data_IF_120145985916
#
_entry.id   IF_120145985916
#
_cell.length_a   1.000
_cell.length_b   1.000
_cell.length_c   1.000
_cell.angle_alpha   90.00
_cell.angle_beta   90.00
_cell.angle_gamma   90.00
#
_symmetry.space_group_name_H-M   'P 1'
#
loop_
_entity.id
_entity.type
_entity.pdbx_description
1 polymer ?
#
# COMPACT_ATOMS: atom_id res chain seq x y z
N UNK A 1 -70.98 -35.29 -17.94
CA UNK A 1 -70.58 -35.55 -17.45
C UNK A 1 -69.99 -34.71 -16.61
N UNK A 2 -70.32 -33.56 -15.73
CA UNK A 2 -69.60 -32.35 -15.54
C UNK A 2 -69.38 -32.75 -13.94
N UNK A 3 -67.78 -32.61 -13.80
CA UNK A 3 -67.22 -32.73 -12.64
C UNK A 3 -67.06 -31.26 -11.72
N UNK A 4 -68.09 -31.65 -10.77
CA UNK A 4 -68.24 -30.15 -9.71
C UNK A 4 -66.86 -30.69 -9.13
N UNK A 5 -65.51 -29.31 -8.98
CA UNK A 5 -64.62 -29.52 -8.11
C UNK A 5 -64.91 -28.53 -6.91
N UNK A 6 -65.18 -28.88 -5.69
CA UNK A 6 -65.12 -28.41 -4.39
C UNK A 6 -64.15 -28.29 -4.19
N UNK A 7 -63.40 -26.84 -4.79
CA UNK A 7 -62.05 -26.24 -3.44
C UNK A 7 -62.55 -26.58 -1.72
N UNK A 8 -61.71 -26.94 -1.04
CA UNK A 8 -61.89 -26.59 0.13
C UNK A 8 -61.53 -25.67 0.56
N UNK A 9 -62.13 -25.14 1.36
CA UNK A 9 -61.42 -23.48 1.90
C UNK A 9 -60.39 -23.48 3.04
N UNK A 10 -59.82 -24.37 3.23
CA UNK A 10 -58.21 -24.72 4.11
C UNK A 10 -57.23 -24.15 2.74
N UNK A 11 -57.61 -24.53 1.70
CA UNK A 11 -56.39 -24.22 0.29
C UNK A 11 -55.79 -22.70 0.39
N UNK A 12 -56.96 -22.15 0.77
CA UNK A 12 -56.48 -20.51 0.52
C UNK A 12 -55.79 -19.87 1.84
N UNK A 13 -55.62 -20.34 2.93
CA UNK A 13 -54.85 -19.79 4.18
C UNK A 13 -53.51 -20.21 3.99
N UNK A 14 -52.83 -21.20 3.12
CA UNK A 14 -51.26 -21.63 3.30
C UNK A 14 -50.89 -20.57 2.43
N UNK A 15 -51.64 -20.32 0.98
CA UNK A 15 -51.12 -19.09 0.40
C UNK A 15 -50.86 -17.42 0.35
N UNK A 16 -51.54 -17.40 1.68
CA UNK A 16 -51.35 -15.82 2.61
C UNK A 16 -50.24 -15.61 3.30
N UNK A 17 -49.27 -16.67 3.45
CA UNK A 17 -48.40 -16.96 4.48
C UNK A 17 -47.12 -16.79 3.81
N UNK A 18 -46.69 -17.10 2.36
CA UNK A 18 -46.01 -16.86 1.69
C UNK A 18 -45.15 -15.91 1.34
N UNK A 19 -46.21 -14.20 0.83
CA UNK A 19 -45.78 -12.84 1.23
C UNK A 19 -45.97 -12.12 1.96
N UNK A 20 -44.59 -11.93 3.11
CA UNK A 20 -44.20 -10.81 3.03
C UNK A 20 -42.46 -11.37 2.98
N UNK A 21 -42.06 -12.75 2.77
CA UNK A 21 -40.68 -11.98 2.67
C UNK A 21 -39.46 -12.30 1.59
N UNK A 22 -40.35 -12.18 0.46
CA UNK A 22 -39.69 -11.66 -0.85
C UNK A 22 -39.31 -10.10 -0.98
N UNK A 23 -40.43 -9.20 -0.70
CA UNK A 23 -39.51 -7.59 -0.83
C UNK A 23 -38.85 -6.87 0.15
N UNK A 24 -37.95 -8.24 1.15
CA UNK A 24 -37.01 -7.60 1.87
C UNK A 24 -35.94 -7.68 1.60
N UNK A 25 -35.35 -8.65 0.60
CA UNK A 25 -34.57 -9.30 0.12
C UNK A 25 -33.81 -8.93 -1.32
N UNK A 26 -34.90 -7.19 -1.81
CA UNK A 26 -34.34 -7.54 -3.48
C UNK A 26 -33.79 -5.86 -3.04
N UNK A 27 -33.14 -5.40 -1.70
CA UNK A 27 -33.01 -3.68 -1.83
C UNK A 27 -31.50 -4.46 -0.70
N UNK A 28 -30.62 -4.67 -1.33
CA UNK A 28 -29.05 -5.11 -1.22
C UNK A 28 -28.34 -5.17 -2.23
N UNK A 29 -28.55 -4.86 -3.21
CA UNK A 29 -28.38 -4.77 -4.66
C UNK A 29 -28.04 -3.64 -5.28
N UNK A 30 -27.11 -2.29 -4.96
CA UNK A 30 -26.81 -1.96 -6.27
C UNK A 30 -25.98 -0.65 -5.94
N UNK A 31 -25.64 -0.27 -4.62
CA UNK A 31 -24.68 0.91 -4.00
C UNK A 31 -24.38 0.42 -2.79
N UNK A 32 -23.57 -0.98 -2.91
CA UNK A 32 -22.10 -0.78 -1.89
C UNK A 32 -21.54 0.48 -1.89
N UNK A 33 -21.24 0.94 -0.84
CA UNK A 33 -20.19 2.66 -1.21
C UNK A 33 -18.85 2.39 -1.88
N UNK A 34 -19.35 3.31 -2.91
CA UNK A 34 -18.09 3.11 -4.06
C UNK A 34 -17.01 3.61 -3.29
N UNK A 35 -16.38 3.00 -3.72
CA UNK A 35 -15.13 2.63 -3.53
C UNK A 35 -14.10 4.03 -3.68
N UNK A 36 -14.20 4.81 -2.66
CA UNK A 36 -13.90 6.04 -3.08
C UNK A 36 -12.63 6.31 -3.10
N UNK A 37 -12.24 6.64 -4.43
CA UNK A 37 -11.00 6.36 -4.59
C UNK A 37 -10.17 7.37 -4.13
N UNK A 38 -9.26 6.69 -3.13
CA UNK A 38 -8.57 7.84 -1.81
C UNK A 38 -7.76 9.07 -2.81
N UNK A 39 -7.57 9.52 -2.54
CA UNK A 39 -6.47 11.13 -3.31
C UNK A 39 -5.80 10.95 -2.64
N UNK A 40 -4.32 11.32 -3.37
CA UNK A 40 -2.95 10.87 -3.17
C UNK A 40 -2.72 11.75 -1.68
N UNK A 41 -2.03 10.48 -0.55
CA UNK A 41 -1.80 11.39 0.51
C UNK A 41 -0.92 12.61 0.41
N UNK A 42 -1.46 13.72 1.45
CA UNK A 42 -0.84 14.87 1.05
C UNK A 42 0.49 14.87 1.18
N UNK A 43 1.49 13.71 2.03
CA UNK A 43 2.63 13.77 1.65
C UNK A 43 3.03 13.26 0.40
N UNK A 44 2.36 12.39 -0.01
CA UNK A 44 2.80 11.72 -1.59
C UNK A 44 2.48 13.09 -2.76
N UNK A 45 1.68 13.88 -2.45
CA UNK A 45 1.28 15.09 -3.58
C UNK A 45 2.59 15.79 -3.40
N UNK A 46 2.84 16.25 -2.44
CA UNK A 46 3.94 17.17 -1.84
C UNK A 46 5.09 16.56 -2.30
N UNK A 47 5.78 15.03 -2.07
CA UNK A 47 6.58 14.54 -3.11
C UNK A 47 6.63 14.48 -4.25
N UNK A 48 5.25 14.79 -5.06
CA UNK A 48 5.37 14.65 -6.44
C UNK A 48 5.80 16.27 -6.65
N UNK A 49 4.98 17.37 -6.59
CA UNK A 49 5.40 18.53 -6.50
C UNK A 49 6.90 18.69 -6.32
N UNK A 50 7.17 18.34 -6.06
CA UNK A 50 9.18 18.21 -5.70
C UNK A 50 10.10 17.01 -6.42
N UNK A 51 9.46 16.81 -7.06
CA UNK A 51 9.98 15.47 -8.26
C UNK A 51 10.81 14.55 -7.64
N UNK A 52 10.25 13.95 -6.15
CA UNK A 52 10.93 13.03 -5.63
C UNK A 52 10.30 11.63 -5.68
N UNK A 53 8.92 12.07 -5.83
CA UNK A 53 8.18 10.39 -6.26
C UNK A 53 7.58 11.11 -8.24
N UNK A 54 7.25 10.23 -8.70
CA UNK A 54 6.75 10.05 -9.63
C UNK A 54 5.01 9.61 -9.89
N UNK A 55 4.40 10.81 -10.68
CA UNK A 55 2.80 10.06 -10.94
C UNK A 55 2.98 9.58 -12.38
N UNK A 56 2.74 8.68 -13.12
CA UNK A 56 2.50 8.20 -14.53
C UNK A 56 1.06 9.00 -14.60
N UNK A 57 0.99 9.65 -15.78
CA UNK A 57 -0.62 10.13 -16.19
C UNK A 57 -1.89 9.15 -15.80
N UNK A 58 -1.22 7.99 -16.17
CA UNK A 58 -2.24 6.84 -15.79
C UNK A 58 -1.55 5.59 -15.04
N UNK A 59 -1.79 5.88 -13.33
CA UNK A 59 -1.45 4.82 -12.54
C UNK A 59 -1.07 5.37 -11.56
N UNK A 60 -0.15 4.67 -10.64
CA UNK A 60 -0.16 5.16 -9.07
C UNK A 60 1.23 5.54 -8.73
N UNK A 61 1.47 7.22 -8.29
CA UNK A 61 2.54 7.63 -7.70
C UNK A 61 3.65 6.51 -7.37
N UNK A 62 4.48 6.67 -8.04
CA UNK A 62 5.80 5.37 -7.64
C UNK A 62 7.39 5.87 -7.54
N UNK A 63 8.32 5.35 -6.77
CA UNK A 63 9.96 5.83 -6.67
C UNK A 63 10.88 4.66 -7.47
N UNK A 64 11.73 4.92 -7.81
CA UNK A 64 12.69 3.43 -8.06
C UNK A 64 13.76 3.42 -7.52
N UNK A 65 13.67 2.30 -6.41
CA UNK A 65 14.89 2.03 -5.41
C UNK A 65 15.73 1.06 -5.63
N UNK A 66 17.22 1.01 -5.09
CA UNK A 66 18.01 -0.10 -5.11
C UNK A 66 17.53 -0.58 -4.53
N UNK A 67 17.23 -2.60 -4.64
CA UNK A 67 16.82 -3.05 -4.16
C UNK A 67 17.71 -4.34 -3.94
N UNK A 68 18.47 -4.69 -2.80
CA UNK A 68 19.41 -6.13 -2.91
C UNK A 68 19.05 -7.15 -2.13
N UNK A 69 18.79 -8.14 -3.01
CA UNK A 69 18.13 -9.56 -2.24
C UNK A 69 18.98 -9.91 -1.64
N UNK A 70 18.66 -10.54 -0.16
CA UNK A 70 19.47 -11.42 0.59
C UNK A 70 20.33 -12.69 0.63
N UNK A 71 19.21 -13.27 -0.49
CA UNK A 71 20.27 -14.79 -0.73
C UNK A 71 20.19 -14.52 -1.81
N UNK A 72 20.80 -13.20 -2.45
CA UNK A 72 21.84 -13.36 -3.76
C UNK A 72 23.31 -13.41 -2.93
N UNK A 73 23.87 -14.77 -3.45
CA UNK A 73 25.13 -14.74 -2.72
C UNK A 73 26.65 -13.60 -3.82
N UNK A 74 26.00 -13.47 -5.20
CA UNK A 74 26.78 -11.85 -5.65
C UNK A 74 26.37 -10.71 -5.22
N UNK A 75 25.60 -10.77 -4.11
CA UNK A 75 24.89 -8.81 -3.80
C UNK A 75 24.54 -8.13 -4.90
N UNK A 76 23.95 -8.70 -6.32
CA UNK A 76 23.48 -7.86 -7.19
C UNK A 76 22.11 -7.12 -6.66
N UNK A 77 22.10 -5.88 -6.77
CA UNK A 77 21.59 -4.42 -6.46
C UNK A 77 21.32 -4.50 -7.92
N UNK A 78 19.80 -4.59 -7.84
CA UNK A 78 18.77 -4.17 -9.02
C UNK A 78 18.34 -2.80 -8.80
N UNK A 79 17.68 -2.32 -9.42
CA UNK A 79 16.07 -1.24 -9.72
C UNK A 79 15.09 -1.67 -9.48
N UNK A 80 13.99 -1.45 -8.78
CA UNK A 80 12.73 -1.61 -8.63
C UNK A 80 12.31 -0.57 -8.24
N UNK A 81 10.98 -0.35 -8.90
CA UNK A 81 10.07 0.54 -8.85
C UNK A 81 8.81 0.33 -7.64
N UNK A 82 8.69 0.86 -6.89
CA UNK A 82 7.90 1.05 -5.34
C UNK A 82 6.74 1.76 -5.85
N UNK A 83 5.93 1.00 -6.24
CA UNK A 83 4.41 1.92 -6.31
C UNK A 83 3.26 1.84 -5.32
N UNK A 84 2.71 3.14 -5.04
CA UNK A 84 1.75 3.44 -3.99
C UNK A 84 0.62 2.88 -4.17
N UNK A 85 0.14 1.49 -3.70
CA UNK A 85 -1.40 0.89 -4.42
C UNK A 85 -2.46 1.75 -3.78
N UNK A 86 -3.68 1.80 -4.67
CA UNK A 86 -4.76 2.74 -3.89
C UNK A 86 -5.28 2.09 -2.57
N UNK A 87 -5.00 2.19 -1.32
CA UNK A 87 -5.22 1.78 -0.46
C UNK A 87 -6.81 2.82 0.37
N UNK A 88 -6.90 2.27 1.43
CA UNK A 88 -8.22 2.91 2.29
C UNK A 88 -6.99 3.83 3.47
N UNK A 89 -5.95 4.33 3.35
CA UNK A 89 -4.93 4.38 3.98
C UNK A 89 -3.86 5.46 3.40
N UNK A 90 -3.58 6.59 3.90
CA UNK A 90 -2.59 7.58 3.65
C UNK A 90 -1.54 7.20 3.56
N UNK A 91 -1.01 6.27 2.74
CA UNK A 91 0.37 6.17 2.18
C UNK A 91 1.59 6.56 1.35
N UNK A 92 2.74 6.68 1.41
CA UNK A 92 3.70 7.22 0.66
C UNK A 92 4.52 6.35 0.39
N UNK A 93 5.94 6.20 -0.80
CA UNK A 93 6.31 5.71 -1.09
C UNK A 93 7.85 6.06 -0.48
N UNK A 94 9.19 5.87 -0.39
CA UNK A 94 10.28 5.89 -0.40
C UNK A 94 11.47 4.62 -0.19
N UNK A 95 12.73 5.10 -0.43
CA UNK A 95 13.68 4.01 -0.17
C UNK A 95 14.23 3.69 0.84
N UNK A 96 14.89 2.70 1.61
CA UNK A 96 15.23 2.11 2.81
C UNK A 96 16.97 1.54 2.28
N UNK A 97 17.52 1.55 3.27
CA UNK A 97 18.77 0.59 3.42
C UNK A 97 19.07 0.25 4.86
N UNK A 98 19.68 -0.81 5.02
CA UNK A 98 20.16 -0.89 6.28
C UNK A 98 21.41 -2.31 6.39
N UNK A 99 21.79 -2.09 7.37
CA UNK A 99 23.01 -2.85 7.37
C UNK A 99 23.14 -3.61 8.77
N UNK A 100 24.39 -4.14 8.62
CA UNK A 100 24.42 -4.60 10.02
C UNK A 100 26.13 -4.01 10.55
N UNK A 101 26.21 -4.75 11.33
CA UNK A 101 28.53 -4.98 11.87
C UNK A 101 29.82 -5.37 11.21
N UNK A 102 28.47 -6.61 10.55
CA UNK A 102 29.58 -7.25 9.35
C UNK A 102 29.63 -6.23 8.07
N UNK A 103 28.91 -4.89 7.70
CA UNK A 103 28.65 -4.76 6.70
C UNK A 103 27.68 -5.74 5.46
N UNK A 104 26.82 -6.50 5.99
CA UNK A 104 25.36 -6.95 5.28
C UNK A 104 24.55 -5.38 4.92
N UNK A 105 24.04 -5.96 4.09
CA UNK A 105 23.20 -4.48 3.29
C UNK A 105 21.94 -4.95 2.96
N UNK A 106 21.06 -4.62 3.04
CA UNK A 106 19.75 -4.69 2.85
C UNK A 106 19.34 -3.15 2.30
N UNK A 107 18.73 -3.12 0.66
CA UNK A 107 18.24 -2.12 0.39
C UNK A 107 16.91 -2.69 -0.45
N UNK A 108 15.70 -1.95 -0.11
CA UNK A 108 14.65 -1.60 -0.96
C UNK A 108 12.97 -0.49 -0.54
N UNK A 109 12.45 -0.73 -1.13
CA UNK A 109 11.25 -0.16 -0.81
C UNK A 109 10.59 0.45 0.10
N UNK A 110 10.69 1.14 0.85
CA UNK A 110 9.18 1.74 1.79
C UNK A 110 8.38 2.22 2.00
N UNK A 111 7.23 1.55 2.13
CA UNK A 111 5.90 1.92 1.79
C UNK A 111 5.08 1.69 3.39
N UNK A 112 4.77 3.12 3.90
CA UNK A 112 4.36 3.31 5.11
C UNK A 112 3.05 4.80 5.40
N UNK A 113 2.59 4.94 6.10
CA UNK A 113 1.65 5.71 6.40
C UNK A 113 2.56 7.25 6.46
N UNK A 114 1.84 8.32 6.27
CA UNK A 114 2.55 9.33 5.89
C UNK A 114 3.01 10.34 7.43
N UNK A 115 2.16 9.53 8.52
CA UNK A 115 3.00 10.20 9.78
C UNK A 115 3.88 9.21 10.19
N UNK A 116 4.35 7.60 9.53
CA UNK A 116 5.34 7.17 10.27
C UNK A 116 6.68 7.71 9.04
N UNK A 117 6.53 7.72 8.15
CA UNK A 117 7.55 9.05 7.22
C UNK A 117 7.98 10.07 7.60
N UNK A 118 7.27 10.77 8.36
CA UNK A 118 7.23 12.03 8.68
C UNK A 118 8.22 12.32 10.01
N UNK A 119 7.94 10.94 10.88
CA UNK A 119 8.24 10.48 12.23
C UNK A 119 9.60 9.69 12.52
N UNK A 120 9.55 9.33 11.12
CA UNK A 120 11.26 8.53 10.83
C UNK A 120 12.47 9.68 10.52
N UNK A 121 12.12 10.62 9.92
CA UNK A 121 12.59 11.54 9.54
C UNK A 121 13.57 11.16 8.05
N UNK A 122 12.61 10.97 6.90
CA UNK A 122 13.30 10.49 6.25
C UNK A 122 14.27 11.67 5.09
N UNK A 123 14.96 11.60 4.64
CA UNK A 123 15.91 12.57 4.23
C UNK A 123 15.53 12.82 2.58
N UNK A 124 15.35 13.79 2.18
CA UNK A 124 15.62 13.97 0.41
C UNK A 124 17.12 13.81 -0.12
N UNK A 125 16.76 12.60 -1.74
CA UNK A 125 17.53 12.35 -2.00
C UNK A 125 19.10 11.68 -1.96
N UNK A 126 19.24 11.31 0.05
CA UNK A 126 20.52 10.92 0.11
C UNK A 126 19.75 10.02 1.41
N UNK A 127 20.26 8.62 1.38
CA UNK A 127 19.99 7.65 2.66
C UNK A 127 21.30 7.96 3.79
N UNK A 128 20.98 8.88 5.17
CA UNK A 128 21.85 9.51 5.84
C UNK A 128 20.92 8.49 7.01
N UNK A 129 21.65 8.11 7.94
CA UNK A 129 21.97 7.74 9.70
C UNK A 129 21.09 8.55 10.10
N UNK A 130 19.63 8.16 10.50
CA UNK A 130 19.14 8.80 10.97
C UNK A 130 19.39 8.93 12.83
N UNK A 131 19.97 10.15 13.20
CA UNK A 131 20.73 10.36 14.57
C UNK A 131 19.89 10.40 15.82
N UNK A 132 18.23 9.99 15.34
CA UNK A 132 16.58 9.77 16.13
C UNK A 132 16.45 8.55 16.80
N UNK A 133 17.18 7.70 15.82
CA UNK A 133 16.60 5.66 16.12
C UNK A 133 17.91 5.40 16.88
N UNK A 134 17.83 5.16 18.39
CA UNK A 134 18.30 4.80 19.40
C UNK A 134 18.85 3.18 19.83
N UNK A 135 17.80 2.42 18.40
CA UNK A 135 17.96 1.29 17.99
C UNK A 135 18.01 0.42 17.08
N UNK A 136 18.35 1.77 15.95
CA UNK A 136 19.30 1.32 14.58
C UNK A 136 20.21 2.36 13.96
N UNK A 137 21.23 1.87 14.46
CA UNK A 137 22.13 2.48 14.40
C UNK A 137 23.01 2.35 12.36
N UNK A 138 21.89 1.05 12.18
CA UNK A 138 22.27 0.59 10.97
C UNK A 138 21.11 0.66 9.44
N UNK A 139 20.31 2.30 9.99
CA UNK A 139 19.23 2.13 9.24
C UNK A 139 19.19 3.84 8.83
N UNK A 140 18.39 3.94 7.67
CA UNK A 140 18.11 5.09 6.44
C UNK A 140 17.10 4.69 5.56
N UNK A 141 16.09 5.80 5.61
CA UNK A 141 15.00 5.92 5.06
C UNK A 141 15.61 7.26 4.22
N UNK A 142 14.91 7.21 2.89
CA UNK A 142 15.04 8.84 1.89
C UNK A 142 13.99 8.74 1.23
N UNK A 143 13.50 10.04 0.61
CA UNK A 143 12.65 10.14 -0.66
C UNK A 143 13.78 10.61 -1.84
N UNK A 144 12.82 10.02 -3.01
CA UNK A 144 13.82 10.41 -5.12
C UNK A 144 14.21 8.69 -5.22
N UNK A 145 14.03 9.02 -6.95
CA UNK A 145 14.81 7.57 -7.18
C UNK A 145 16.08 7.92 -6.85
N UNK A 146 16.44 6.39 -6.30
CA UNK A 146 17.74 5.61 -5.87
C UNK A 146 18.42 6.24 -5.05
N UNK A 147 17.86 7.32 -4.04
CA UNK A 147 18.02 7.68 -2.90
C UNK A 147 19.15 6.93 -1.91
N UNK A 148 18.63 5.62 -2.21
CA UNK A 148 19.41 5.00 -1.19
C UNK A 148 20.49 4.12 -2.09
N UNK A 149 21.12 4.44 -3.01
CA UNK A 149 22.22 3.73 -3.77
C UNK A 149 23.73 3.59 -3.06
N UNK A 150 23.94 4.64 -2.50
CA UNK A 150 25.01 5.14 -1.57
C UNK A 150 24.58 5.41 -0.10
N UNK A 151 24.00 4.50 0.72
CA UNK A 151 24.20 5.01 1.92
C UNK A 151 25.17 5.39 2.73
N UNK A 152 25.06 6.55 3.41
CA UNK A 152 26.01 6.89 4.02
C UNK A 152 26.32 6.06 5.31
N UNK A 153 27.41 5.05 5.45
CA UNK A 153 27.87 4.13 6.56
C UNK A 153 28.79 4.72 7.15
N UNK A 154 28.93 4.54 8.44
CA UNK A 154 30.15 5.60 9.12
C UNK A 154 31.48 4.17 8.82
N UNK A 155 31.63 3.12 8.26
CA UNK A 155 32.50 2.78 7.52
C UNK A 155 32.55 2.27 5.88
N UNK A 156 33.51 2.88 5.27
CA UNK A 156 33.55 2.55 3.76
C UNK A 156 33.78 0.75 3.45
N UNK A 157 33.32 0.28 4.43
CA UNK A 157 33.17 -1.30 3.32
C UNK A 157 32.88 -1.78 2.42
N UNK A 158 33.09 -0.70 1.46
CA UNK A 158 33.43 -1.43 -0.42
C UNK A 158 34.59 -0.94 -0.60
N UNK A 159 35.55 -2.49 -0.95
CA UNK A 159 36.90 -2.50 -1.92
C UNK A 159 36.11 -2.53 -3.28
#
# INVERSE_FOLDING_TARGET
HFTRITMSSSLFIFLLLISPSFSYYHRWNDDGPKKEFIDDSPLTKELISEGLVRKPETGHPRVTCMHRTVNDPKGVTIEKDCEVEPQHQMKSAGCFAMWDEEGFMHQGCLIQQDHSFRGEKCQKNKCERSRSAPMYDHFCCCYGDRCNAHPNTPNEFFP
#
